data_IF_890176509356
#
_entry.id   IF_890176509356
#
_cell.length_a   1.000
_cell.length_b   1.000
_cell.length_c   1.000
_cell.angle_alpha   90.00
_cell.angle_beta   90.00
_cell.angle_gamma   90.00
#
_symmetry.space_group_name_H-M   'P 1'
#
loop_
_entity.id
_entity.type
_entity.pdbx_description
1 polymer ?
#
# COMPACT_ATOMS: atom_id res chain seq x y z
N UNK A 1 -0.64 -20.97 -24.33
CA UNK A 1 -1.67 -20.02 -23.51
C UNK A 1 -1.79 -18.89 -24.04
N UNK A 2 -3.06 -18.37 -24.28
CA UNK A 2 -3.12 -16.89 -25.05
C UNK A 2 -3.12 -15.81 -23.98
N UNK A 3 -2.91 -14.67 -24.00
CA UNK A 3 -2.79 -13.46 -23.41
C UNK A 3 -3.85 -13.03 -22.64
N UNK A 4 -5.23 -13.93 -23.10
CA UNK A 4 -6.33 -13.71 -22.86
C UNK A 4 -6.81 -14.73 -21.26
N UNK A 5 -6.35 -15.91 -21.61
CA UNK A 5 -5.99 -17.01 -20.41
C UNK A 5 -5.64 -16.79 -19.24
N UNK A 6 -4.56 -16.06 -19.23
CA UNK A 6 -3.96 -15.53 -18.16
C UNK A 6 -4.47 -14.55 -17.32
N UNK A 7 -4.93 -13.69 -18.04
CA UNK A 7 -6.02 -12.16 -17.27
C UNK A 7 -7.28 -13.32 -16.42
N UNK A 8 -7.74 -14.22 -17.26
CA UNK A 8 -9.66 -14.94 -16.81
C UNK A 8 -8.76 -15.31 -15.50
N UNK A 9 -7.04 -16.21 -15.55
CA UNK A 9 -7.11 -17.19 -14.15
C UNK A 9 -6.26 -16.23 -13.04
N UNK A 10 -5.90 -15.08 -13.30
CA UNK A 10 -5.48 -13.90 -12.22
C UNK A 10 -6.84 -12.79 -11.60
N UNK A 11 -8.00 -13.35 -12.38
CA UNK A 11 -9.01 -12.11 -11.90
C UNK A 11 -9.67 -12.43 -10.91
N UNK A 12 -9.59 -13.60 -10.03
CA UNK A 12 -10.25 -14.47 -9.03
C UNK A 12 -9.41 -14.25 -7.79
N UNK A 13 -7.40 -14.00 -7.85
CA UNK A 13 -6.52 -13.70 -7.35
C UNK A 13 -6.94 -12.07 -6.92
N UNK A 14 -7.31 -11.39 -7.52
CA UNK A 14 -7.70 -10.00 -7.44
C UNK A 14 -8.96 -9.84 -7.00
N UNK A 15 -10.00 -10.20 -7.23
CA UNK A 15 -10.89 -10.31 -6.32
C UNK A 15 -10.81 -10.62 -4.97
N UNK A 16 -10.01 -11.40 -4.54
CA UNK A 16 -10.42 -12.31 -3.37
C UNK A 16 -9.29 -11.05 -2.81
N UNK A 17 -7.63 -10.78 -3.19
CA UNK A 17 -7.03 -9.88 -2.45
C UNK A 17 -7.51 -8.39 -2.10
N UNK A 18 -8.46 -7.68 -3.33
CA UNK A 18 -8.73 -6.59 -2.79
C UNK A 18 -10.19 -6.76 -2.12
N UNK A 19 -10.99 -7.83 -1.31
CA UNK A 19 -12.34 -7.99 -0.68
C UNK A 19 -11.41 -7.97 0.73
N UNK A 20 -10.24 -9.15 0.66
CA UNK A 20 -9.84 -9.73 2.20
C UNK A 20 -8.98 -8.71 2.50
N UNK A 21 -8.24 -8.13 1.79
CA UNK A 21 -7.30 -6.85 2.95
C UNK A 21 -8.13 -6.20 3.51
N UNK A 22 -9.07 -5.26 3.21
CA UNK A 22 -10.09 -4.61 4.05
C UNK A 22 -10.92 -5.09 4.77
N UNK A 23 -11.44 -6.19 4.49
CA UNK A 23 -11.85 -7.29 5.42
C UNK A 23 -11.24 -7.65 6.72
N UNK A 24 -10.15 -8.00 6.48
CA UNK A 24 -9.03 -7.89 7.67
C UNK A 24 -8.46 -7.18 8.25
N UNK A 25 -8.27 -6.14 7.52
CA UNK A 25 -8.35 -4.36 8.39
C UNK A 25 -9.64 -4.40 9.13
N UNK A 26 -10.62 -4.24 8.61
CA UNK A 26 -12.12 -4.18 9.76
C UNK A 26 -12.34 -5.04 10.87
N UNK A 27 -12.02 -5.93 10.27
CA UNK A 27 -11.65 -7.30 11.64
C UNK A 27 -11.01 -6.71 12.71
N UNK A 28 -9.21 -6.90 12.34
CA UNK A 28 -8.71 -5.80 13.13
C UNK A 28 -8.90 -4.87 14.17
N UNK A 29 -9.53 -3.51 13.69
CA UNK A 29 -10.53 -2.68 14.71
C UNK A 29 -11.18 -3.46 15.75
N UNK A 30 -12.13 -4.09 15.26
CA UNK A 30 -12.86 -4.92 16.19
C UNK A 30 -12.66 -6.15 17.13
N UNK A 31 -11.34 -6.60 17.11
CA UNK A 31 -10.46 -8.13 17.70
C UNK A 31 -9.97 -7.39 18.73
N UNK A 32 -9.95 -7.52 20.42
CA UNK A 32 -9.16 -7.64 21.19
C UNK A 32 -8.03 -8.11 20.90
N UNK A 33 -7.11 -6.86 21.03
CA UNK A 33 -5.41 -7.34 21.07
C UNK A 33 -4.79 -8.13 21.50
N UNK A 34 -4.04 -9.27 20.93
CA UNK A 34 -3.18 -9.90 21.85
C UNK A 34 -2.08 -9.80 22.35
N UNK A 35 -1.96 -10.20 23.26
CA UNK A 35 -1.36 -9.11 24.43
C UNK A 35 0.36 -10.65 24.51
N UNK A 36 1.30 -10.16 24.18
CA UNK A 36 2.28 -11.31 23.85
C UNK A 36 3.75 -10.42 25.07
N UNK A 37 3.56 -12.06 26.21
CA UNK A 37 4.28 -11.70 27.33
C UNK A 37 5.55 -11.56 26.55
N UNK A 38 6.52 -10.28 27.08
CA UNK A 38 8.06 -9.90 26.67
C UNK A 38 8.13 -10.00 25.23
N UNK A 39 7.65 -9.78 24.32
CA UNK A 39 7.35 -9.05 22.89
C UNK A 39 6.92 -7.17 22.98
N UNK A 40 7.99 -6.30 22.37
CA UNK A 40 7.11 -5.18 22.68
C UNK A 40 7.23 -4.92 20.99
N UNK A 41 6.57 -4.62 20.61
CA UNK A 41 6.54 -4.28 19.10
C UNK A 41 5.78 -2.70 18.95
N UNK A 42 5.67 -2.01 19.63
CA UNK A 42 5.38 -0.50 19.94
C UNK A 42 6.19 0.32 18.72
N UNK A 43 7.49 -0.22 18.03
CA UNK A 43 8.39 -0.12 16.90
C UNK A 43 8.04 -0.01 15.81
N UNK A 44 7.02 -1.30 15.19
CA UNK A 44 6.58 -1.30 13.64
C UNK A 44 5.73 -0.59 13.25
N UNK A 45 4.90 0.79 14.15
CA UNK A 45 4.86 2.36 13.31
C UNK A 45 5.78 2.70 12.81
N UNK A 46 7.26 2.99 12.89
CA UNK A 46 7.93 3.80 12.58
C UNK A 46 8.72 2.72 11.63
N UNK A 47 8.64 0.98 11.67
CA UNK A 47 8.98 0.05 10.43
C UNK A 47 8.16 0.96 9.30
N UNK A 48 6.78 0.85 9.47
CA UNK A 48 5.38 1.03 8.62
C UNK A 48 6.14 2.24 7.54
N UNK A 49 6.53 3.20 8.69
CA UNK A 49 6.67 4.70 7.86
C UNK A 49 8.05 4.15 6.92
N UNK A 50 8.96 3.58 7.71
CA UNK A 50 9.90 3.56 6.59
C UNK A 50 9.50 2.84 5.07
N UNK A 51 9.36 1.49 5.83
CA UNK A 51 8.60 0.52 4.02
C UNK A 51 8.08 1.58 3.27
N UNK A 52 7.25 2.48 3.70
CA UNK A 52 6.26 3.68 2.84
C UNK A 52 7.38 4.14 2.30
N UNK A 53 7.95 4.71 2.70
CA UNK A 53 8.86 5.73 2.63
C UNK A 53 10.02 4.97 1.18
N UNK A 54 10.36 3.68 1.67
CA UNK A 54 11.38 2.88 0.58
C UNK A 54 9.90 2.60 -0.43
N UNK A 55 8.50 2.82 -0.35
CA UNK A 55 8.08 2.13 -1.51
C UNK A 55 7.78 3.44 -2.47
N UNK A 56 7.33 4.67 -1.59
CA UNK A 56 7.74 5.79 -2.55
C UNK A 56 8.86 5.93 -3.30
N UNK A 57 10.14 5.96 -2.98
CA UNK A 57 11.10 5.39 -3.14
C UNK A 57 11.02 5.09 -4.80
N UNK A 58 10.75 3.59 -4.58
CA UNK A 58 10.80 2.76 -5.88
C UNK A 58 9.77 3.36 -6.48
N UNK A 59 8.68 3.74 -6.49
CA UNK A 59 7.62 4.03 -7.51
C UNK A 59 7.95 5.18 -8.25
N UNK A 60 8.88 6.17 -7.20
CA UNK A 60 10.03 7.64 -8.27
C UNK A 60 10.62 6.94 -9.46
N UNK A 61 12.04 6.15 -8.47
CA UNK A 61 12.47 5.60 -9.50
C UNK A 61 12.36 5.01 -10.76
N UNK A 62 10.56 4.29 -10.93
CA UNK A 62 10.60 3.30 -11.61
C UNK A 62 9.32 4.21 -12.62
N UNK A 63 9.21 4.89 -12.57
CA UNK A 63 8.40 6.38 -12.92
C UNK A 63 9.81 6.91 -13.94
N UNK A 64 10.63 7.08 -13.57
CA UNK A 64 12.01 8.22 -14.06
C UNK A 64 12.21 6.99 -14.99
N UNK A 65 12.59 5.69 -14.88
CA UNK A 65 13.18 4.75 -15.31
C UNK A 65 12.36 4.41 -16.65
N UNK A 66 10.82 4.61 -16.78
CA UNK A 66 10.05 4.29 -17.65
C UNK A 66 10.26 5.67 -18.73
N UNK A 67 10.22 6.69 -18.11
CA UNK A 67 10.16 7.83 -18.83
C UNK A 67 11.35 7.60 -19.84
N UNK A 68 12.52 7.69 -19.37
CA UNK A 68 13.51 7.34 -19.96
C UNK A 68 13.95 5.91 -21.00
N UNK A 69 12.56 5.22 -21.14
CA UNK A 69 12.42 3.66 -21.82
C UNK A 69 13.43 2.71 -21.10
N UNK A 70 13.96 3.15 -20.09
CA UNK A 70 14.68 1.41 -19.57
C UNK A 70 13.79 0.84 -18.72
N UNK A 71 13.07 -0.02 -19.35
CA UNK A 71 11.78 -1.11 -19.41
C UNK A 71 12.65 -1.72 -18.23
N UNK A 72 13.34 -2.33 -18.16
CA UNK A 72 14.22 -3.45 -17.26
C UNK A 72 14.18 -2.77 -15.89
N UNK A 73 14.73 -1.93 -15.71
CA UNK A 73 14.45 -0.76 -14.56
C UNK A 73 13.59 -0.61 -13.74
N UNK A 74 12.28 -0.21 -14.43
CA UNK A 74 11.33 0.00 -14.07
C UNK A 74 10.49 -1.36 -13.77
N UNK A 75 10.28 -2.44 -14.56
CA UNK A 75 10.01 -3.89 -13.73
C UNK A 75 10.65 -4.07 -12.63
N UNK A 76 11.89 -3.47 -12.04
CA UNK A 76 12.25 -3.99 -10.84
C UNK A 76 12.06 -3.27 -10.06
N UNK A 77 11.90 -1.72 -9.88
CA UNK A 77 11.49 -0.80 -9.12
C UNK A 77 9.84 -1.36 -8.65
N UNK A 78 9.13 -1.13 -9.89
CA UNK A 78 8.02 -1.64 -9.32
C UNK A 78 7.33 -3.48 -8.69
N UNK A 79 8.64 -4.07 -9.25
CA UNK A 79 8.60 -4.82 -8.09
C UNK A 79 8.86 -5.01 -6.63
N UNK A 80 9.79 -4.05 -6.73
CA UNK A 80 10.25 -3.92 -5.32
C UNK A 80 9.42 -2.77 -4.65
N UNK A 81 8.64 -2.33 -5.10
CA UNK A 81 7.62 -1.27 -4.76
C UNK A 81 6.81 -2.52 -3.97
N UNK A 82 6.27 -3.17 -4.70
CA UNK A 82 5.26 -4.27 -4.60
C UNK A 82 5.59 -5.21 -3.31
N UNK A 83 6.70 -6.08 -3.25
CA UNK A 83 7.32 -6.38 -2.07
C UNK A 83 7.30 -5.41 -0.65
N UNK A 84 7.82 -4.16 -0.79
CA UNK A 84 7.69 -3.55 -0.28
C UNK A 84 6.30 -2.69 0.79
N UNK A 85 5.56 -2.91 0.04
CA UNK A 85 3.50 -2.82 0.44
C UNK A 85 3.75 -4.09 0.55
N UNK A 86 3.78 -5.33 0.43
CA UNK A 86 3.46 -6.71 0.96
C UNK A 86 3.87 -6.20 2.44
N UNK A 87 5.21 -6.13 2.62
CA UNK A 87 5.82 -6.18 4.06
C UNK A 87 5.49 -5.51 4.88
N UNK A 88 5.05 -3.67 4.37
CA UNK A 88 4.23 -3.38 5.22
C UNK A 88 2.94 -3.57 5.08
N UNK A 89 2.47 -3.88 5.12
CA UNK A 89 0.84 -4.67 5.10
C UNK A 89 0.74 -5.85 5.93
N UNK A 90 2.10 -6.67 6.20
CA UNK A 90 2.03 -7.63 7.53
C UNK A 90 2.69 -7.38 8.45
N UNK A 91 3.67 -6.49 8.94
CA UNK A 91 4.00 -5.49 9.59
C UNK A 91 2.85 -4.47 10.00
N UNK A 92 2.32 -3.92 9.38
CA UNK A 92 0.87 -3.16 9.67
C UNK A 92 -0.40 -4.31 10.65
N UNK A 93 -0.53 -5.40 9.94
CA UNK A 93 -1.61 -6.16 10.66
C UNK A 93 -0.71 -6.84 12.04
N UNK A 94 0.39 -6.93 12.04
CA UNK A 94 1.25 -7.67 13.10
C UNK A 94 1.07 -6.31 14.26
N UNK A 95 1.35 -5.19 13.90
CA UNK A 95 0.91 -3.77 14.89
C UNK A 95 -0.81 -4.17 15.22
N UNK A 96 -1.56 -3.79 14.36
CA UNK A 96 -2.92 -3.76 15.18
C UNK A 96 -3.54 -5.09 15.57
N UNK A 97 -3.05 -6.32 15.11
CA UNK A 97 -3.25 -7.25 15.78
C UNK A 97 -3.02 -7.48 17.60
N UNK A 98 -1.74 -6.66 17.96
CA UNK A 98 -1.29 -6.87 19.29
C UNK A 98 -0.99 -5.37 19.90
N UNK A 99 -1.31 -4.40 19.23
CA UNK A 99 -1.27 -2.89 20.34
C UNK A 99 -2.79 -2.21 19.69
N UNK A 100 -2.67 -1.18 21.15
CA UNK A 100 -3.72 -0.88 20.87
C UNK A 100 -3.60 0.73 20.10
N UNK A 101 -4.75 1.33 19.02
CA UNK A 101 -4.38 2.96 18.83
C UNK A 101 -3.84 3.46 19.64
N UNK A 102 -2.83 4.56 18.77
CA UNK A 102 -2.32 5.96 19.61
C UNK A 102 -3.41 7.03 19.15
N UNK A 103 -4.27 7.58 20.33
CA UNK A 103 -4.93 8.81 20.08
C UNK A 103 -4.24 10.49 19.55
N UNK A 104 -4.49 10.61 18.41
CA UNK A 104 -3.97 11.89 18.26
C UNK A 104 -3.95 12.79 19.60
N UNK A 105 -2.65 13.62 19.74
CA UNK A 105 -2.88 14.47 20.57
C UNK A 105 -2.92 15.68 20.44
N UNK A 106 -3.19 16.06 19.22
CA UNK A 106 -3.26 17.57 18.73
C UNK A 106 -4.35 18.30 18.74
N UNK A 107 -4.12 19.40 18.83
CA UNK A 107 -5.23 20.42 18.95
C UNK A 107 -5.53 21.42 17.56
N UNK A 108 -6.83 21.80 17.33
CA UNK A 108 -6.95 23.25 16.72
C UNK A 108 -6.98 22.49 15.16
N UNK A 109 -6.61 23.65 14.45
CA UNK A 109 -6.27 23.01 12.96
C UNK A 109 -5.30 22.11 12.43
N UNK A 110 -4.57 21.49 13.24
CA UNK A 110 -3.69 20.32 13.07
C UNK A 110 -4.39 19.51 13.40
N UNK A 111 -5.36 18.80 14.24
CA UNK A 111 -6.33 17.51 14.31
C UNK A 111 -7.41 17.44 13.19
N UNK A 112 -7.77 18.81 12.62
CA UNK A 112 -8.66 18.39 11.58
C UNK A 112 -7.62 17.99 10.04
N UNK A 113 -6.48 18.36 10.55
CA UNK A 113 -5.44 18.25 9.09
C UNK A 113 -5.25 16.87 9.11
N UNK A 114 -4.93 16.20 10.06
CA UNK A 114 -4.59 15.00 10.60
C UNK A 114 -5.58 13.79 10.32
N UNK A 115 -6.59 14.04 11.15
CA UNK A 115 -8.21 12.90 10.56
C UNK A 115 -8.42 13.52 8.97
N UNK A 116 -8.26 14.34 8.14
CA UNK A 116 -8.28 14.46 7.20
C UNK A 116 -7.68 13.57 5.95
N UNK A 117 -6.14 13.56 6.33
CA UNK A 117 -5.25 13.05 5.58
C UNK A 117 -5.40 11.42 5.92
N UNK A 118 -5.73 11.07 7.85
CA UNK A 118 -6.10 10.06 7.88
C UNK A 118 -7.20 8.98 6.69
N UNK A 119 -8.09 9.68 7.00
CA UNK A 119 -9.18 9.27 6.51
C UNK A 119 -9.12 9.05 4.94
N UNK A 120 -8.51 10.18 4.01
CA UNK A 120 -8.14 10.00 2.58
C UNK A 120 -7.19 9.07 2.68
N UNK A 121 -6.15 8.68 3.38
CA UNK A 121 -5.10 7.55 3.17
C UNK A 121 -6.11 6.15 3.24
N UNK A 122 -6.72 5.80 3.94
CA UNK A 122 -7.33 4.76 4.61
C UNK A 122 -7.91 4.71 3.50
N UNK A 123 -9.30 5.32 2.73
CA UNK A 123 -9.76 5.12 1.97
C UNK A 123 -8.93 4.95 0.05
N UNK A 124 -8.27 5.24 0.51
CA UNK A 124 -6.93 5.57 -0.92
C UNK A 124 -6.41 4.24 -0.84
N UNK A 125 -5.62 3.92 0.40
CA UNK A 125 -5.35 2.63 0.42
C UNK A 125 -5.93 1.10 0.33
N UNK A 126 -7.32 1.21 0.75
CA UNK A 126 -9.06 0.39 0.30
C UNK A 126 -8.43 0.22 -1.44
N UNK A 127 -8.40 1.78 -1.52
CA UNK A 127 -8.91 1.52 -3.58
C UNK A 127 -7.67 1.10 -4.25
N UNK A 128 -6.38 1.24 -3.50
CA UNK A 128 -5.11 0.79 -4.27
C UNK A 128 -5.05 -0.21 -4.49
N UNK A 129 -5.62 -1.29 -3.90
CA UNK A 129 -5.20 -2.77 -4.04
C UNK A 129 -5.72 -3.41 -5.79
N UNK A 130 -6.42 -3.10 -5.74
CA UNK A 130 -7.50 -3.61 -7.41
C UNK A 130 -6.49 -3.27 -8.08
N UNK A 131 -5.98 -1.86 -8.08
CA UNK A 131 -5.48 -1.09 -9.50
C UNK A 131 -4.06 -1.18 -9.24
N UNK A 132 -3.24 -1.10 -8.13
CA UNK A 132 -1.83 -2.36 -8.76
C UNK A 132 -1.41 -3.32 -8.89
N UNK A 133 -2.45 -4.31 -8.68
CA UNK A 133 -2.80 -5.86 -9.13
C UNK A 133 -3.08 -5.80 -10.34
N UNK A 134 -4.38 -5.58 -10.78
CA UNK A 134 -4.66 -4.90 -12.34
C UNK A 134 -3.25 -4.61 -13.13
N UNK A 135 -3.04 -3.74 -12.96
CA UNK A 135 -1.98 -3.13 -13.25
C UNK A 135 0.11 -3.80 -13.70
N UNK A 136 -0.45 -4.79 -12.32
CA UNK A 136 0.92 -5.59 -12.58
C UNK A 136 0.70 -6.72 -13.27
N UNK A 137 -0.67 -7.62 -13.37
CA UNK A 137 -1.27 -8.47 -14.08
C UNK A 137 -1.10 -8.38 -15.68
N UNK A 138 -1.79 -6.93 -15.97
CA UNK A 138 -1.55 -6.48 -17.38
C UNK A 138 -0.25 -6.58 -17.48
N UNK A 139 1.08 -6.12 -17.01
CA UNK A 139 2.21 -5.99 -17.46
C UNK A 139 2.69 -7.72 -17.30
N UNK A 140 2.68 -8.19 -16.64
CA UNK A 140 2.83 -9.77 -17.09
C UNK A 140 1.91 -10.60 -18.02
N UNK A 141 0.95 -9.95 -18.08
CA UNK A 141 -0.21 -10.26 -19.44
C UNK A 141 0.80 -9.84 -21.35
N UNK A 142 1.45 -8.84 -20.80
CA UNK A 142 1.96 -7.91 -22.04
C UNK A 142 1.16 -7.08 -23.00
N UNK A 143 -0.28 -7.07 -21.73
CA UNK A 143 -1.01 -5.97 -22.38
C UNK A 143 -0.39 -4.24 -21.68
N UNK A 144 0.47 -3.93 -22.67
CA UNK A 144 0.98 -2.95 -21.92
C UNK A 144 0.50 -2.01 -22.67
N UNK A 145 -0.52 -1.43 -23.72
CA UNK A 145 -1.55 -0.41 -23.74
C UNK A 145 -2.66 -0.08 -22.49
N UNK A 146 -3.39 -1.59 -22.41
CA UNK A 146 -4.43 -1.69 -21.06
C UNK A 146 -3.20 -0.72 -19.77
N UNK A 147 -2.23 -1.49 -19.86
CA UNK A 147 -1.23 -1.32 -18.47
C UNK A 147 -0.97 0.38 -18.30
N UNK A 148 -0.33 0.95 -19.34
CA UNK A 148 -0.08 2.02 -19.48
C UNK A 148 -1.42 3.18 -19.26
N UNK A 149 -2.66 2.49 -19.59
CA UNK A 149 -3.77 3.28 -19.27
C UNK A 149 -4.38 3.69 -17.81
N UNK A 150 -3.70 2.53 -17.33
CA UNK A 150 -4.33 2.27 -15.37
C UNK A 150 -3.68 2.59 -14.93
N UNK A 151 -2.22 2.18 -15.42
CA UNK A 151 -0.97 3.06 -14.34
C UNK A 151 -0.82 4.33 -14.22
N UNK A 152 -1.52 5.82 -15.17
CA UNK A 152 -1.51 6.91 -15.39
C UNK A 152 -2.50 7.50 -13.98
N UNK A 153 -3.14 6.36 -13.54
CA UNK A 153 -4.18 6.65 -12.37
C UNK A 153 -3.44 5.72 -10.88
N UNK A 154 -3.38 4.45 -11.41
CA UNK A 154 -2.30 3.60 -10.47
C UNK A 154 -0.89 4.39 -9.50
N UNK A 155 -0.48 5.20 -10.48
CA UNK A 155 0.97 5.32 -10.14
C UNK A 155 0.60 7.18 -8.86
N UNK A 156 -0.06 7.88 -9.02
CA UNK A 156 -0.16 8.79 -8.51
C UNK A 156 -1.06 8.91 -7.20
N UNK A 157 -1.76 7.76 -7.61
CA UNK A 157 -2.98 7.20 -6.04
C UNK A 157 -2.06 6.45 -4.98
N UNK A 158 -0.78 5.51 -5.63
CA UNK A 158 0.27 4.99 -5.13
C UNK A 158 0.87 5.66 -3.89
N UNK A 159 1.12 6.50 -5.38
CA UNK A 159 2.45 7.84 -4.11
C UNK A 159 1.90 8.57 -3.23
N UNK A 160 0.27 8.81 -3.41
CA UNK A 160 -0.31 9.32 -2.35
C UNK A 160 -0.74 8.47 -1.31
N UNK A 161 -0.76 7.26 -1.12
CA UNK A 161 -1.37 6.64 -0.19
C UNK A 161 0.45 6.42 0.22
N UNK A 162 1.41 6.04 0.03
CA UNK A 162 2.54 5.91 0.40
C UNK A 162 3.56 7.37 1.08
N UNK A 163 2.94 8.16 0.59
CA UNK A 163 3.60 9.46 1.32
C UNK A 163 2.98 10.16 2.32
N UNK A 164 1.61 9.81 2.21
CA UNK A 164 0.74 10.12 3.37
C UNK A 164 0.57 8.77 4.28
N UNK A 165 0.92 8.16 4.01
CA UNK A 165 1.42 6.56 5.35
C UNK A 165 2.42 7.05 6.00
N UNK A 166 3.44 8.12 5.21
CA UNK A 166 4.91 8.44 6.42
C UNK A 166 4.03 9.78 6.99
N UNK A 167 3.64 10.78 6.71
CA UNK A 167 3.34 11.87 7.19
C UNK A 167 1.88 11.52 8.74
N UNK A 168 1.05 10.75 8.19
CA UNK A 168 0.36 9.99 9.28
C UNK A 168 1.24 9.60 10.65
N UNK A 169 2.44 9.20 9.99
CA UNK A 169 3.18 8.83 11.64
C UNK A 169 4.11 9.90 11.77
N UNK A 170 4.79 10.86 10.84
CA UNK A 170 4.91 12.20 11.56
C UNK A 170 4.30 12.33 12.27
N UNK A 171 2.70 13.11 12.57
CA UNK A 171 1.91 14.21 12.64
C UNK A 171 1.77 12.98 13.79
N UNK A 172 2.11 11.82 14.36
CA UNK A 172 1.24 11.07 15.36
C UNK A 172 2.03 11.06 16.65
N UNK A 173 3.37 11.20 15.77
CA UNK A 173 4.92 10.93 16.96
C UNK A 173 5.52 12.39 16.99
#
# INVERSE_FOLDING_TARGET
MTNQTKEKSYRIYIIIASVAIPVLIAVLYFTPKLKLEGVDLSFLPFVNAILNGLTTMMLILGFIAIRDKIVFMHKRFMTAAIVLSLAFLLSYVLYHMTSEPTPYGGKGFLKYLYYFILITHIVLAAAIVPLVLITYVRALSEKFDKHRKIARITLPLWLYVTITGVLVYVMLY
#
